data_IF_007336226667
#
_entry.id   IF_007336226667
#
_cell.length_a   1.000
_cell.length_b   1.000
_cell.length_c   1.000
_cell.angle_alpha   90.00
_cell.angle_beta   90.00
_cell.angle_gamma   90.00
#
_symmetry.space_group_name_H-M   'P 1'
#
loop_
_entity.id
_entity.type
_entity.pdbx_description
1 polymer ?
#
# COMPACT_ATOMS: atom_id res chain seq x y z
N UNK A 1 7.95 -0.22 -12.40
CA UNK A 1 6.46 0.98 -12.10
C UNK A 1 5.41 0.47 -10.91
N UNK A 2 5.37 1.57 -9.76
CA UNK A 2 4.63 1.29 -8.66
C UNK A 2 3.23 0.97 -9.33
N UNK A 3 2.64 0.45 -9.01
CA UNK A 3 0.84 0.20 -8.89
C UNK A 3 0.33 -0.80 -8.19
N UNK A 4 -1.20 -0.89 -8.19
CA UNK A 4 -2.10 -1.85 -6.54
C UNK A 4 -1.28 -3.39 -7.08
N UNK A 5 -0.86 -3.89 -8.35
CA UNK A 5 -0.49 -4.99 -8.45
C UNK A 5 0.65 -5.50 -7.48
N UNK A 6 1.57 -4.41 -7.98
CA UNK A 6 2.82 -4.52 -7.66
C UNK A 6 2.97 -4.41 -6.12
N UNK A 7 2.21 -3.46 -5.19
CA UNK A 7 2.60 -3.28 -3.84
C UNK A 7 1.36 -4.73 -3.77
N UNK A 8 0.32 -5.06 -3.98
CA UNK A 8 -0.19 -6.51 -3.32
C UNK A 8 0.51 -7.25 -3.44
N UNK A 9 1.25 -8.06 -4.69
CA UNK A 9 2.48 -9.48 -4.96
C UNK A 9 3.55 -8.77 -3.74
N UNK A 10 3.91 -8.19 -3.81
CA UNK A 10 4.89 -7.77 -2.96
C UNK A 10 4.87 -8.03 -1.30
N UNK A 11 3.25 -7.61 -0.73
CA UNK A 11 2.71 -7.33 0.64
C UNK A 11 2.37 -9.34 0.45
N UNK A 12 2.12 -9.79 -0.61
CA UNK A 12 1.73 -11.21 -0.52
C UNK A 12 3.02 -12.05 -0.19
N UNK A 13 4.42 -11.85 -0.95
CA UNK A 13 5.00 -12.56 -1.24
C UNK A 13 6.40 -12.71 0.06
N UNK A 14 6.30 -11.02 0.89
CA UNK A 14 6.76 -10.97 2.03
C UNK A 14 6.25 -11.24 3.01
N UNK A 15 5.22 -11.29 3.28
CA UNK A 15 4.48 -10.87 4.60
C UNK A 15 4.66 -9.72 5.68
N UNK A 16 5.21 -8.35 4.85
CA UNK A 16 5.17 -7.56 5.76
C UNK A 16 5.04 -6.15 4.39
N UNK A 17 5.09 -4.25 4.94
CA UNK A 17 4.75 -3.69 4.31
C UNK A 17 6.18 -3.06 3.85
N UNK A 18 6.18 -2.14 2.51
CA UNK A 18 7.13 -1.81 1.83
C UNK A 18 8.14 -0.78 2.61
N UNK A 19 8.92 -1.00 2.65
CA UNK A 19 10.35 -0.09 3.58
C UNK A 19 10.44 0.96 2.87
N UNK A 20 10.66 2.07 3.18
CA UNK A 20 11.46 3.38 3.10
C UNK A 20 13.08 2.98 2.92
N UNK A 21 13.57 2.12 2.91
CA UNK A 21 15.22 2.09 3.39
C UNK A 21 15.31 1.23 2.01
N UNK A 22 14.85 0.97 1.01
CA UNK A 22 14.90 0.25 -0.40
C UNK A 22 14.33 1.28 -1.48
N UNK A 23 15.10 1.56 -2.60
CA UNK A 23 14.60 2.72 -3.27
C UNK A 23 13.17 2.01 -4.17
N UNK A 24 13.40 0.21 -4.58
CA UNK A 24 11.73 -0.12 -5.12
C UNK A 24 10.86 -0.11 -3.98
N UNK A 25 11.09 -0.28 -2.73
CA UNK A 25 9.81 -0.44 -1.70
C UNK A 25 9.66 0.68 -0.94
N UNK A 26 10.14 1.74 -1.51
CA UNK A 26 9.90 2.95 -1.02
C UNK A 26 8.98 3.88 -2.55
N UNK A 27 9.31 3.71 -3.93
CA UNK A 27 8.46 4.11 -4.66
C UNK A 27 7.03 3.51 -4.58
N UNK A 28 6.80 1.98 -4.10
CA UNK A 28 5.71 1.53 -3.26
C UNK A 28 5.05 2.03 -2.30
N UNK A 29 5.53 2.86 -1.94
CA UNK A 29 5.03 3.53 -0.63
C UNK A 29 4.81 5.05 -1.11
N UNK A 30 5.34 5.34 -1.59
CA UNK A 30 5.21 7.40 -2.79
C UNK A 30 3.97 6.30 -3.17
N UNK A 31 3.59 5.48 -3.85
CA UNK A 31 2.75 5.37 -5.01
C UNK A 31 1.15 5.31 -3.69
N UNK A 32 1.86 4.38 -2.68
CA UNK A 32 0.29 4.15 -1.64
C UNK A 32 -0.15 5.77 -1.02
N UNK A 33 1.36 6.72 -0.84
CA UNK A 33 0.64 7.91 -0.23
C UNK A 33 0.14 8.69 -1.11
N UNK A 34 0.27 8.63 -2.15
CA UNK A 34 -0.44 9.59 -3.67
C UNK A 34 -1.78 9.24 -3.80
N UNK A 35 -1.92 7.71 -3.43
CA UNK A 35 -3.56 7.03 -4.30
C UNK A 35 -4.70 7.48 -2.06
N UNK A 36 -3.53 7.01 -1.57
CA UNK A 36 -4.32 7.45 0.02
C UNK A 36 -4.51 9.03 -0.25
N UNK A 37 -4.06 10.14 -0.57
CA UNK A 37 -4.13 11.22 -0.36
C UNK A 37 -5.10 11.88 -1.77
N UNK A 38 -5.47 11.28 -2.98
CA UNK A 38 -6.36 10.97 -3.86
C UNK A 38 -7.91 10.53 -3.23
N UNK A 39 -7.92 9.38 -2.50
CA UNK A 39 -9.09 9.25 -2.04
C UNK A 39 -9.57 9.94 -0.83
N UNK A 40 -8.66 10.81 0.06
CA UNK A 40 -9.10 11.31 1.09
C UNK A 40 -9.71 12.46 0.49
N UNK A 41 -9.05 13.02 -0.86
CA UNK A 41 -9.74 14.24 -1.85
C UNK A 41 -10.91 13.95 -2.50
N UNK A 42 -11.11 12.60 -2.15
CA UNK A 42 -12.25 12.47 -3.26
C UNK A 42 -11.91 12.50 -4.76
N UNK A 43 -10.83 12.47 -5.26
CA UNK A 43 -10.39 11.98 -6.66
C UNK A 43 -9.86 10.27 -6.84
N UNK A 44 -10.46 9.70 -6.17
CA UNK A 44 -9.88 7.95 -6.92
C UNK A 44 -11.04 7.53 -7.37
N UNK A 45 -11.23 6.93 -8.29
CA UNK A 45 -12.19 6.38 -9.16
C UNK A 45 -12.63 5.22 -8.56
N UNK A 46 -14.09 5.24 -8.21
CA UNK A 46 -14.95 3.99 -7.34
C UNK A 46 -14.71 2.89 -7.62
N UNK A 47 -13.96 2.35 -8.75
CA UNK A 47 -13.74 1.17 -9.24
C UNK A 47 -12.18 0.50 -8.37
N UNK A 48 -11.48 1.89 -8.33
CA UNK A 48 -10.14 1.52 -7.73
C UNK A 48 -10.38 2.35 -5.93
N UNK A 49 -11.39 2.33 -5.29
CA UNK A 49 -11.52 2.40 -3.90
C UNK A 49 -11.59 1.67 -3.58
N UNK A 50 -12.23 0.36 -3.91
CA UNK A 50 -12.59 -0.76 -3.20
C UNK A 50 -10.99 -1.77 -3.33
N UNK A 51 -10.14 -1.50 -4.47
CA UNK A 51 -9.04 -2.60 -4.02
C UNK A 51 -7.81 -2.08 -3.58
N UNK A 52 -7.88 -0.57 -3.18
CA UNK A 52 -7.08 0.45 -2.53
C UNK A 52 -7.54 0.49 -1.26
N UNK A 53 -8.96 0.05 -0.77
CA UNK A 53 -9.30 -0.18 0.33
C UNK A 53 -9.01 -1.31 1.12
N UNK A 54 -8.90 -2.48 0.30
CA UNK A 54 -8.42 -4.11 0.38
C UNK A 54 -6.90 -3.90 0.62
N UNK A 55 -6.71 -2.98 0.02
CA UNK A 55 -4.65 -2.88 0.03
C UNK A 55 -4.31 -2.20 1.48
N UNK A 56 -5.29 -1.09 1.84
CA UNK A 56 -4.37 -0.21 2.76
C UNK A 56 -5.41 -1.25 4.40
N UNK A 57 -6.15 -2.22 4.29
CA UNK A 57 -6.58 -3.55 5.16
C UNK A 57 -5.09 -4.09 5.17
N UNK A 58 -5.04 -5.05 3.97
CA UNK A 58 -3.66 -5.59 4.62
C UNK A 58 -2.54 -4.78 4.97
N UNK A 59 -2.31 -3.62 5.09
CA UNK A 59 -0.66 -3.03 4.85
C UNK A 59 -0.89 -2.15 6.71
N UNK A 60 -2.59 -2.07 6.96
CA UNK A 60 -3.26 -1.93 8.53
C UNK A 60 -2.46 -3.19 9.43
N UNK A 61 -3.44 -4.31 8.66
CA UNK A 61 -3.02 -5.23 9.89
C UNK A 61 -1.38 -6.04 10.08
N UNK A 62 -0.95 -5.69 8.73
CA UNK A 62 0.99 -5.87 8.69
C UNK A 62 1.85 -5.08 9.66
N UNK A 63 0.96 -3.94 10.01
CA UNK A 63 1.41 -2.71 10.53
C UNK A 63 1.28 -3.42 12.44
N UNK A 64 0.68 -3.91 12.61
CA UNK A 64 -0.64 -4.20 13.76
C UNK A 64 0.88 -5.56 14.24
N UNK A 65 1.22 -6.31 13.33
CA UNK A 65 1.70 -7.36 13.52
C UNK A 65 3.14 -7.33 14.04
N UNK A 66 4.04 -6.09 13.01
CA UNK A 66 4.99 -5.69 13.56
C UNK A 66 5.24 -4.44 14.34
N UNK A 67 4.40 -4.56 14.98
CA UNK A 67 4.30 -3.57 16.65
C UNK A 67 4.97 -3.87 17.87
N UNK A 68 4.86 -5.39 17.56
CA UNK A 68 4.77 -6.44 18.72
C UNK A 68 6.32 -7.30 18.17
N UNK A 69 7.13 -6.99 17.37
CA UNK A 69 8.30 -7.44 17.22
C UNK A 69 9.66 -6.61 17.16
#
# INVERSE_FOLDING_TARGET
MANWTAVMDFITANHRNPSKHRIEEHLMLNWVKANRKLLNAGALKSDRIEKFNELLGLIEENRRVNQYV
#
